data_IF_536525018047
#
_entry.id   IF_536525018047
#
_cell.length_a   1.000
_cell.length_b   1.000
_cell.length_c   1.000
_cell.angle_alpha   90.00
_cell.angle_beta   90.00
_cell.angle_gamma   90.00
#
_symmetry.space_group_name_H-M   'P 1'
#
loop_
_entity.id
_entity.type
_entity.pdbx_description
1 polymer ?
#
# COMPACT_ATOMS: atom_id res chain seq x y z
N UNK A 1 -0.12 30.71 11.74
CA UNK A 1 0.73 29.23 11.84
C UNK A 1 0.25 28.83 10.71
N UNK A 2 1.70 29.17 9.40
CA UNK A 2 1.94 28.82 8.27
C UNK A 2 2.09 27.56 7.79
N UNK A 3 1.11 27.27 7.52
CA UNK A 3 1.40 25.50 6.87
C UNK A 3 1.11 25.78 5.05
N UNK A 4 1.79 24.74 4.70
CA UNK A 4 1.72 24.25 3.46
C UNK A 4 1.05 23.63 2.85
N UNK A 5 0.22 23.70 1.73
CA UNK A 5 -0.50 23.00 0.75
C UNK A 5 0.23 21.98 -0.51
N UNK A 6 0.33 20.90 0.05
CA UNK A 6 0.72 19.76 -0.75
C UNK A 6 0.32 19.12 -1.58
N UNK A 7 0.06 19.23 -3.07
CA UNK A 7 -1.18 18.33 -3.49
C UNK A 7 -0.27 16.89 -4.19
N UNK A 8 -1.32 16.11 -3.84
CA UNK A 8 -0.98 14.49 -4.19
C UNK A 8 -2.11 14.17 -4.53
N UNK A 9 -2.11 12.71 -4.36
CA UNK A 9 -3.54 11.57 -4.87
C UNK A 9 -3.26 10.97 -3.40
N UNK A 10 -4.91 10.46 -3.20
CA UNK A 10 -5.36 9.85 -2.05
C UNK A 10 -4.56 8.57 -2.40
N UNK A 11 -3.98 8.13 -1.25
CA UNK A 11 -3.62 6.30 -1.12
C UNK A 11 -4.46 5.63 -1.26
N UNK A 12 -5.38 5.49 -1.50
CA UNK A 12 -6.68 4.37 -0.61
C UNK A 12 -7.31 3.43 -1.99
N UNK A 13 -7.54 3.85 -3.03
CA UNK A 13 -8.39 3.38 -4.40
C UNK A 13 -8.03 3.85 -5.16
N UNK A 14 -8.33 2.86 -6.51
CA UNK A 14 -7.94 3.42 -8.16
C UNK A 14 -8.73 4.70 -8.79
N UNK A 15 -10.02 4.92 -7.83
CA UNK A 15 -10.34 6.23 -8.10
C UNK A 15 -9.07 7.52 -8.35
N UNK A 16 -8.49 7.47 -7.31
CA UNK A 16 -7.04 8.59 -7.97
C UNK A 16 -7.40 9.80 -7.25
N UNK A 17 -8.42 9.92 -6.18
CA UNK A 17 -8.85 11.55 -5.88
C UNK A 17 -7.72 12.47 -5.69
N UNK A 18 -8.09 13.84 -6.03
CA UNK A 18 -6.89 14.86 -5.68
C UNK A 18 -7.02 15.08 -4.23
N UNK A 19 -5.95 15.39 -3.56
CA UNK A 19 -6.02 16.03 -2.35
C UNK A 19 -5.27 17.39 -2.24
N UNK A 20 -4.86 17.76 -1.33
CA UNK A 20 -3.98 18.84 -0.64
C UNK A 20 -3.59 18.40 0.55
N UNK A 21 -2.49 18.01 1.20
CA UNK A 21 -2.21 17.51 2.30
C UNK A 21 -1.04 19.20 2.94
N UNK A 22 -2.01 19.72 4.22
CA UNK A 22 -1.62 20.45 4.91
C UNK A 22 -0.32 20.12 5.84
N UNK A 23 0.80 20.17 5.15
CA UNK A 23 2.06 20.41 6.12
C UNK A 23 2.16 21.37 6.85
N UNK A 24 3.04 20.87 7.80
CA UNK A 24 3.33 22.15 8.95
C UNK A 24 4.74 21.16 9.52
N UNK A 25 5.85 21.98 9.77
CA UNK A 25 7.48 21.10 9.98
C UNK A 25 7.48 19.74 10.08
N UNK A 26 7.21 19.60 8.88
CA UNK A 26 7.13 17.92 8.49
C UNK A 26 6.63 17.03 8.52
N UNK A 27 5.43 17.43 9.40
CA UNK A 27 4.04 16.40 9.45
C UNK A 27 2.70 17.15 8.94
N UNK A 28 2.04 16.05 8.64
CA UNK A 28 0.65 16.11 7.90
C UNK A 28 0.03 16.36 8.85
N UNK A 29 -0.83 17.81 8.79
CA UNK A 29 -1.90 18.20 10.08
C UNK A 29 -3.46 17.79 9.85
N UNK A 30 -4.04 17.78 8.30
CA UNK A 30 -4.55 17.39 7.85
C UNK A 30 -4.97 17.21 6.19
N UNK A 31 -5.85 16.88 5.29
CA UNK A 31 -6.21 17.00 4.21
C UNK A 31 -7.96 18.23 3.78
N UNK A 32 -6.84 18.88 2.56
CA UNK A 32 -8.28 19.28 1.74
C UNK A 32 -8.77 18.40 0.48
N UNK A 33 -9.98 18.88 0.15
CA UNK A 33 -10.23 18.37 -1.50
C UNK A 33 -8.99 18.92 -2.68
N UNK A 34 -8.91 18.75 -3.22
CA UNK A 34 -8.19 19.66 -4.42
C UNK A 34 -9.13 19.52 -5.80
N UNK A 35 -9.57 21.13 -5.61
CA UNK A 35 -10.29 21.35 -6.66
C UNK A 35 -10.07 21.58 -8.05
N UNK A 36 -10.34 21.29 -9.29
CA UNK A 36 -10.59 21.41 -10.25
C UNK A 36 -9.62 20.21 -10.60
N UNK A 37 -9.07 18.70 -9.41
CA UNK A 37 -8.61 17.98 -10.24
C UNK A 37 -9.74 16.77 -10.92
N UNK A 38 -9.02 16.67 -12.31
CA UNK A 38 -9.68 16.02 -13.23
C UNK A 38 -10.53 14.91 -13.24
N UNK A 39 -10.07 13.69 -11.60
CA UNK A 39 -10.98 12.98 -11.20
C UNK A 39 -11.93 12.95 -10.24
N UNK A 40 -11.55 13.80 -9.48
CA UNK A 40 -12.22 14.18 -8.01
C UNK A 40 -13.32 15.52 -7.94
N UNK A 41 -12.84 16.56 -8.82
CA UNK A 41 -13.35 17.74 -8.65
C UNK A 41 -13.72 18.44 -6.99
N UNK A 42 -12.63 18.06 -6.17
CA UNK A 42 -12.80 18.48 -5.06
C UNK A 42 -13.48 17.28 -4.47
N UNK A 43 -14.31 16.64 -4.65
CA UNK A 43 -14.69 15.35 -4.15
C UNK A 43 -13.88 14.51 -3.16
N UNK A 44 -13.95 13.96 -2.20
CA UNK A 44 -13.26 12.90 -1.33
C UNK A 44 -14.54 11.93 -0.51
N UNK A 45 -14.37 10.85 -0.23
CA UNK A 45 -14.78 10.19 0.91
C UNK A 45 -14.34 10.09 1.60
N UNK A 46 -14.62 9.37 3.09
CA UNK A 46 -14.35 9.48 4.28
C UNK A 46 -12.94 8.88 4.41
N UNK A 47 -12.77 7.89 3.94
CA UNK A 47 -11.21 7.54 4.02
C UNK A 47 -10.29 8.64 2.96
N UNK A 48 -10.26 8.96 2.26
CA UNK A 48 -9.55 10.66 1.33
C UNK A 48 -9.36 11.56 2.45
N UNK A 49 -10.45 11.88 3.18
CA UNK A 49 -10.52 12.61 4.31
C UNK A 49 -9.75 12.67 5.52
N UNK A 50 -9.70 11.27 5.79
CA UNK A 50 -8.46 10.84 6.88
C UNK A 50 -7.28 10.80 6.15
N UNK A 51 -6.91 10.26 4.73
CA UNK A 51 -5.63 9.77 4.74
C UNK A 51 -4.02 10.64 5.36
N UNK A 52 -4.44 11.35 6.36
CA UNK A 52 -3.08 11.59 6.86
C UNK A 52 -3.10 10.98 8.30
N UNK A 53 -4.26 10.53 8.52
CA UNK A 53 -4.46 9.81 10.07
C UNK A 53 -3.31 9.10 10.41
N UNK A 54 -3.45 8.02 9.42
CA UNK A 54 -2.25 6.87 9.65
C UNK A 54 -0.60 7.36 9.69
N UNK A 55 -0.35 8.22 9.24
CA UNK A 55 0.96 8.75 8.42
C UNK A 55 1.91 8.60 9.70
N UNK A 56 1.50 9.77 10.60
CA UNK A 56 1.96 9.69 11.53
C UNK A 56 1.83 8.86 12.95
N UNK A 57 0.76 8.22 13.16
CA UNK A 57 0.30 6.97 13.99
C UNK A 57 1.74 6.27 14.59
N UNK A 58 1.36 6.30 16.04
CA UNK A 58 2.37 5.66 16.51
C UNK A 58 2.74 3.96 16.26
N UNK A 59 1.50 3.20 16.11
CA UNK A 59 1.60 1.79 15.72
C UNK A 59 2.26 1.72 14.53
N UNK A 60 1.96 2.91 13.34
CA UNK A 60 2.58 2.43 12.23
C UNK A 60 4.02 2.09 12.20
N UNK A 61 3.97 0.74 11.31
CA UNK A 61 5.47 0.31 11.01
C UNK A 61 6.25 0.67 10.37
N UNK A 62 7.56 1.00 10.83
CA UNK A 62 8.26 1.77 10.35
C UNK A 62 9.75 0.89 9.80
N UNK A 63 9.36 -0.40 9.63
CA UNK A 63 10.69 -0.94 9.08
C UNK A 63 9.89 -2.52 9.33
N UNK A 64 10.19 -3.57 8.48
CA UNK A 64 9.94 -4.56 8.16
C UNK A 64 10.45 -5.98 9.51
N UNK A 65 9.35 -6.70 9.69
CA UNK A 65 9.28 -6.79 10.60
C UNK A 65 9.67 -9.00 10.26
N UNK A 66 10.26 -10.02 10.67
CA UNK A 66 10.46 -10.88 10.36
C UNK A 66 10.54 -12.12 11.74
N UNK A 67 9.80 -13.10 11.68
CA UNK A 67 9.39 -13.72 12.55
C UNK A 67 10.84 -15.15 12.74
N UNK A 68 10.99 -14.75 13.70
CA UNK A 68 12.05 -16.01 14.23
C UNK A 68 12.27 -16.43 15.77
N UNK A 69 12.07 -17.76 15.69
CA UNK A 69 11.82 -18.57 16.91
C UNK A 69 10.37 -18.17 17.31
N UNK A 70 9.18 -17.62 16.59
CA UNK A 70 7.87 -18.18 16.75
C UNK A 70 7.82 -16.16 17.33
N UNK A 71 8.82 -15.21 17.44
CA UNK A 71 8.45 -13.72 17.95
C UNK A 71 8.99 -12.87 16.59
N UNK A 72 8.22 -11.65 16.09
CA UNK A 72 8.56 -10.63 15.35
C UNK A 72 9.68 -10.06 16.15
N UNK A 73 10.56 -9.86 15.29
CA UNK A 73 11.96 -8.88 15.32
C UNK A 73 12.01 -8.07 14.28
N UNK A 74 12.08 -6.55 14.22
CA UNK A 74 12.84 -5.44 13.35
C UNK A 74 14.20 -6.30 12.57
N UNK A 75 13.79 -6.36 11.03
CA UNK A 75 15.33 -6.59 10.04
C UNK A 75 15.10 -5.12 9.29
N UNK A 76 16.24 -5.44 8.19
CA UNK A 76 16.37 -3.94 7.19
C UNK A 76 15.53 -5.22 5.98
N UNK A 77 15.43 -4.28 5.54
CA UNK A 77 14.87 -4.57 3.80
C UNK A 77 15.43 -5.24 3.45
N UNK A 78 17.19 -5.44 3.22
CA UNK A 78 17.52 -6.56 1.98
C UNK A 78 17.02 -7.84 2.89
N UNK A 79 17.05 -8.07 4.39
CA UNK A 79 17.02 -9.07 5.10
C UNK A 79 15.30 -9.79 4.90
N UNK A 80 14.60 -8.40 4.80
CA UNK A 80 13.33 -8.83 5.07
C UNK A 80 12.82 -9.83 3.22
N UNK A 81 13.45 -9.05 2.25
CA UNK A 81 13.15 -9.12 1.14
C UNK A 81 13.56 -10.91 0.91
N UNK A 82 15.10 -10.92 1.31
CA UNK A 82 15.89 -12.33 1.20
C UNK A 82 15.13 -13.43 1.94
N UNK A 83 14.16 -13.11 2.76
CA UNK A 83 13.45 -14.48 3.64
C UNK A 83 12.33 -14.11 2.95
N UNK A 84 11.54 -13.55 2.43
CA UNK A 84 10.86 -13.48 1.54
C UNK A 84 10.76 -14.23 -0.32
N UNK A 85 11.69 -13.94 -0.62
CA UNK A 85 11.64 -14.14 -1.56
C UNK A 85 12.17 -15.47 -1.48
N UNK A 86 12.94 -16.07 -0.57
CA UNK A 86 13.22 -17.43 -0.45
C UNK A 86 12.28 -18.16 -0.35
N UNK A 87 11.55 -17.74 0.37
CA UNK A 87 10.32 -18.84 0.92
C UNK A 87 9.16 -19.16 0.09
N UNK A 88 9.38 -18.04 -0.89
CA UNK A 88 8.66 -18.05 -2.26
C UNK A 88 9.14 -19.26 -3.42
N UNK A 89 10.19 -18.90 -3.25
CA UNK A 89 10.75 -19.75 -4.14
C UNK A 89 10.71 -21.56 -3.95
N UNK A 90 11.20 -21.22 -2.54
CA UNK A 90 10.98 -22.84 -2.11
C UNK A 90 9.58 -23.63 -2.41
N UNK A 91 8.39 -22.87 -1.71
CA UNK A 91 6.95 -23.37 -1.98
C UNK A 91 7.01 -23.53 -3.56
N UNK A 92 7.33 -22.30 -4.54
CA UNK A 92 7.22 -23.09 -6.07
C UNK A 92 7.66 -24.12 -6.68
N UNK A 93 9.03 -24.44 -5.69
CA UNK A 93 9.79 -25.56 -6.47
C UNK A 93 9.18 -26.69 -5.82
N UNK A 94 8.61 -26.99 -4.17
CA UNK A 94 8.88 -28.33 -4.12
C UNK A 94 6.96 -28.22 -4.47
N UNK A 95 6.16 -27.13 -4.55
CA UNK A 95 4.72 -27.80 -4.36
C UNK A 95 4.30 -26.63 -5.78
N UNK A 96 5.37 -26.10 -6.55
CA UNK A 96 4.62 -25.51 -7.90
C UNK A 96 4.02 -24.43 -7.89
N UNK A 97 4.09 -23.27 -8.79
CA UNK A 97 3.36 -21.69 -8.68
C UNK A 97 1.99 -21.95 -8.08
N UNK A 98 0.97 -23.11 -8.51
CA UNK A 98 -0.36 -23.09 -7.90
C UNK A 98 -0.54 -22.72 -6.71
N UNK A 99 0.51 -23.70 -6.08
CA UNK A 99 0.21 -23.45 -4.89
C UNK A 99 0.47 -22.32 -3.89
N UNK A 100 0.88 -21.21 -4.65
CA UNK A 100 0.65 -19.70 -4.06
C UNK A 100 -0.49 -18.77 -4.54
N UNK A 101 -1.18 -18.36 -3.66
CA UNK A 101 -1.98 -17.13 -3.99
C UNK A 101 -1.49 -15.85 -3.51
N UNK A 102 -2.50 -14.88 -4.12
CA UNK A 102 -1.93 -13.17 -4.12
C UNK A 102 -3.03 -12.64 -3.56
N UNK A 103 -3.32 -12.17 -2.79
CA UNK A 103 -5.03 -11.19 -2.36
C UNK A 103 -4.14 -9.81 -2.41
N UNK A 104 -4.95 -9.11 -3.19
CA UNK A 104 -4.82 -7.38 -3.32
C UNK A 104 -6.47 -6.63 -3.25
N UNK A 105 -6.46 -5.79 -2.68
CA UNK A 105 -7.46 -4.66 -2.34
C UNK A 105 -8.17 -3.68 -3.35
N UNK A 106 -9.90 -4.09 -3.29
CA UNK A 106 -10.14 -2.56 -3.80
C UNK A 106 -9.50 -0.84 -3.35
N UNK A 107 -9.00 -1.07 -2.05
CA UNK A 107 -8.29 0.15 -1.53
C UNK A 107 -6.89 0.21 -2.09
N UNK A 108 -6.10 -0.48 -2.88
CA UNK A 108 -5.21 -0.35 -3.18
C UNK A 108 -5.05 0.97 -5.04
N UNK A 109 -4.03 1.32 -4.98
CA UNK A 109 -4.11 1.95 -6.05
C UNK A 109 -4.17 1.43 -7.57
N UNK A 110 -4.44 2.15 -8.51
CA UNK A 110 -4.48 0.60 -9.77
C UNK A 110 -2.98 0.64 -9.94
N UNK A 111 -1.87 1.62 -9.88
CA UNK A 111 -0.59 1.29 -9.65
C UNK A 111 -0.32 -0.35 -8.78
N UNK A 112 -0.33 -0.31 -7.54
CA UNK A 112 -0.25 -0.86 -6.89
C UNK A 112 -0.72 -2.71 -7.09
N UNK A 113 -2.28 -2.66 -7.55
CA UNK A 113 -3.29 -3.52 -8.24
C UNK A 113 -2.30 -4.21 -9.19
N UNK A 114 -1.98 -3.30 -10.15
CA UNK A 114 -1.19 -3.43 -11.78
C UNK A 114 0.52 -4.49 -11.04
N UNK A 115 1.04 -3.80 -10.34
CA UNK A 115 2.06 -4.25 -9.54
C UNK A 115 2.07 -5.82 -9.34
N UNK A 116 0.79 -5.86 -8.30
CA UNK A 116 0.69 -7.08 -7.88
C UNK A 116 0.14 -8.33 -8.82
N UNK A 117 -0.23 -7.59 -9.66
CA UNK A 117 -0.42 -8.96 -10.66
C UNK A 117 0.18 -9.22 -12.00
N UNK A 118 0.98 -8.25 -12.57
CA UNK A 118 2.64 -8.49 -12.87
C UNK A 118 3.25 -9.66 -12.04
N UNK A 119 3.77 -9.13 -10.97
CA UNK A 119 4.30 -9.95 -10.02
C UNK A 119 3.63 -11.18 -10.02
N UNK A 120 2.51 -11.89 -9.49
CA UNK A 120 1.92 -12.83 -9.53
C UNK A 120 2.08 -14.02 -10.81
N UNK A 121 1.92 -13.31 -12.39
CA UNK A 121 1.92 -13.50 -13.34
C UNK A 121 3.27 -13.96 -13.84
N UNK A 122 4.76 -12.62 -13.82
CA UNK A 122 5.62 -12.61 -13.93
C UNK A 122 6.79 -13.78 -13.55
N UNK A 123 6.43 -13.21 -12.26
CA UNK A 123 7.48 -13.59 -11.33
C UNK A 123 7.31 -14.98 -10.49
N UNK A 124 6.31 -15.23 -9.98
CA UNK A 124 5.38 -16.32 -9.64
C UNK A 124 4.69 -17.28 -10.10
N UNK A 125 4.51 -17.16 -11.70
CA UNK A 125 3.93 -18.12 -12.68
C UNK A 125 2.72 -18.63 -12.25
N UNK A 126 1.89 -18.03 -11.31
CA UNK A 126 0.65 -18.09 -10.86
C UNK A 126 -0.69 -17.26 -11.23
N UNK A 127 -1.69 -17.42 -11.82
CA UNK A 127 -3.03 -16.81 -12.48
C UNK A 127 -4.08 -16.77 -10.86
N UNK A 128 -3.56 -17.71 -9.44
CA UNK A 128 -4.07 -17.43 -8.26
C UNK A 128 -3.77 -16.16 -7.89
N UNK A 129 -4.71 -15.28 -8.56
CA UNK A 129 -5.03 -13.46 -7.88
C UNK A 129 -6.36 -13.32 -7.33
N UNK A 130 -6.83 -12.58 -6.78
CA UNK A 130 -7.99 -11.84 -6.33
C UNK A 130 -7.90 -10.68 -5.61
N UNK A 131 -9.45 -10.54 -5.89
CA UNK A 131 -9.41 -9.06 -4.25
C UNK A 131 -10.12 -9.09 -3.97
N UNK A 132 -10.73 -8.07 -2.94
CA UNK A 132 -11.97 -8.22 -1.47
C UNK A 132 -12.87 -7.55 -2.78
N UNK A 133 -14.21 -7.52 -2.93
CA UNK A 133 -14.97 -7.39 -3.21
C UNK A 133 -15.93 -6.20 -1.90
N UNK A 134 -15.27 -4.82 -2.25
CA UNK A 134 -15.59 -3.80 -1.20
C UNK A 134 -17.11 -3.72 -1.12
N UNK A 135 -17.58 -4.17 -0.19
CA UNK A 135 -19.17 -3.87 0.46
C UNK A 135 -19.02 -2.22 1.04
#
# INVERSE_FOLDING_TARGET
MDYQCVPSVCPYCGVGCGVLYKVMNGRILGVLPLKGHVVSDGKLCIKGWNAHAFVHHPLRLKAPLVRTLGRLHKASWPQALHVAAHRLSEIKEKHGPEAIGVLVSAKMTNEENFLAQKFARAVLGTNNIDHCARL
#
